data_IF_088255290584
#
_entry.id   IF_088255290584
#
_cell.length_a   1.000
_cell.length_b   1.000
_cell.length_c   1.000
_cell.angle_alpha   90.00
_cell.angle_beta   90.00
_cell.angle_gamma   90.00
#
_symmetry.space_group_name_H-M   'P 1'
#
loop_
_entity.id
_entity.type
_entity.pdbx_description
1 polymer ?
#
# COMPACT_ATOMS: atom_id res chain seq x y z
N UNK A 1 12.35 7.13 -0.36
CA UNK A 1 11.24 7.46 -1.12
C UNK A 1 10.59 8.59 -1.49
N UNK A 2 10.51 8.90 -0.52
CA UNK A 2 10.13 10.90 -0.40
C UNK A 2 10.00 11.79 -2.28
N UNK A 3 10.99 11.45 -2.79
CA UNK A 3 11.66 11.88 -3.67
C UNK A 3 10.87 11.32 -4.87
N UNK A 4 10.27 9.76 -4.65
CA UNK A 4 10.13 9.18 -5.82
C UNK A 4 8.24 9.67 -5.98
N UNK A 5 8.25 9.38 -4.50
CA UNK A 5 6.75 9.68 -4.84
C UNK A 5 6.44 10.88 -5.45
N UNK A 6 7.22 11.80 -4.99
CA UNK A 6 7.05 13.03 -5.24
C UNK A 6 7.24 13.24 -6.88
N UNK A 7 8.12 12.67 -8.18
CA UNK A 7 8.01 12.43 -8.93
C UNK A 7 6.48 11.88 -9.64
N UNK A 8 6.23 10.69 -8.74
CA UNK A 8 4.71 10.09 -9.32
C UNK A 8 4.07 11.09 -9.07
N UNK A 9 3.22 11.64 -8.05
CA UNK A 9 2.56 12.68 -8.36
C UNK A 9 2.53 14.08 -8.87
N UNK A 10 4.00 14.47 -9.29
CA UNK A 10 4.25 15.32 -10.70
C UNK A 10 3.63 14.82 -11.77
N UNK A 11 3.75 13.74 -11.70
CA UNK A 11 3.65 12.99 -13.49
C UNK A 11 1.98 13.22 -13.64
N UNK A 12 0.81 12.53 -12.50
CA UNK A 12 -0.23 13.22 -12.60
C UNK A 12 -0.85 14.40 -12.43
N UNK A 13 0.16 15.35 -11.68
CA UNK A 13 -0.58 16.59 -12.18
C UNK A 13 -0.04 16.79 -13.26
N UNK A 14 0.92 16.53 -14.03
CA UNK A 14 1.31 17.11 -15.44
C UNK A 14 0.03 16.64 -16.19
N UNK A 15 -0.39 16.05 -16.15
CA UNK A 15 -1.84 15.26 -16.80
C UNK A 15 -2.80 15.70 -16.87
N UNK A 16 -2.87 16.41 -16.01
CA UNK A 16 -4.41 17.28 -15.09
C UNK A 16 -4.87 16.27 -14.30
N UNK A 17 -3.97 15.22 -13.62
CA UNK A 17 -5.33 14.61 -13.18
C UNK A 17 -4.77 14.58 -11.16
N UNK A 18 -4.34 15.89 -10.99
CA UNK A 18 -4.21 16.01 -9.62
C UNK A 18 -5.21 16.29 -8.77
N UNK A 19 -6.65 16.40 -8.80
CA UNK A 19 -6.95 15.61 -7.74
C UNK A 19 -7.46 14.02 -7.70
N UNK A 20 -6.65 13.53 -8.71
CA UNK A 20 -6.65 11.71 -8.50
C UNK A 20 -5.26 11.59 -7.18
N UNK A 21 -4.62 12.97 -7.12
CA UNK A 21 -3.85 12.13 -6.11
C UNK A 21 -4.42 12.84 -4.99
N UNK A 22 -5.11 13.83 -4.57
CA UNK A 22 -5.79 14.50 -3.24
C UNK A 22 -6.69 13.12 -3.03
N UNK A 23 -7.65 12.42 -3.57
CA UNK A 23 -8.40 11.23 -3.38
C UNK A 23 -7.93 10.02 -3.29
N UNK A 24 -6.72 9.62 -3.69
CA UNK A 24 -5.61 8.59 -3.13
C UNK A 24 -5.42 8.78 -1.90
N UNK A 25 -4.73 9.91 -1.40
CA UNK A 25 -4.38 10.39 -0.05
C UNK A 25 -5.95 10.07 0.78
N UNK A 26 -6.74 10.68 0.50
CA UNK A 26 -8.17 10.57 1.42
C UNK A 26 -8.57 9.42 1.39
N UNK A 27 -8.56 7.79 0.23
CA UNK A 27 -9.19 7.00 0.55
C UNK A 27 -8.11 6.14 1.17
N UNK A 28 -6.76 6.22 1.25
CA UNK A 28 -5.77 5.65 2.18
C UNK A 28 -5.89 6.23 3.29
N UNK A 29 -5.81 7.49 3.77
CA UNK A 29 -5.71 7.93 5.16
C UNK A 29 -7.21 7.10 5.76
N UNK A 30 -8.17 7.17 5.28
CA UNK A 30 -9.70 6.42 5.36
C UNK A 30 -9.22 5.40 6.17
N UNK A 31 -8.67 3.85 5.27
CA UNK A 31 -7.91 2.81 5.16
C UNK A 31 -7.31 2.55 6.14
N UNK A 32 -6.19 3.61 6.25
CA UNK A 32 -5.33 3.21 7.26
C UNK A 32 -5.78 3.18 8.72
N UNK A 33 -6.42 4.53 8.79
CA UNK A 33 -7.18 4.91 9.91
C UNK A 33 -8.33 3.85 10.69
N UNK A 34 -9.32 3.35 9.72
CA UNK A 34 -9.96 1.87 9.96
C UNK A 34 -9.56 1.03 10.10
N UNK A 35 -8.57 0.46 9.68
CA UNK A 35 -7.54 -0.83 10.34
C UNK A 35 -6.60 -0.59 11.43
N UNK A 36 -6.08 0.66 11.10
CA UNK A 36 -5.48 0.75 12.72
C UNK A 36 -6.52 0.64 13.91
N UNK A 37 -7.82 1.39 13.71
CA UNK A 37 -8.30 1.29 14.96
C UNK A 37 -9.10 0.21 15.06
N UNK A 38 -9.78 -1.04 13.73
CA UNK A 38 -9.84 -2.19 13.47
C UNK A 38 -8.55 -2.56 14.51
N UNK A 39 -7.45 -3.28 14.44
CA UNK A 39 -6.39 -3.80 15.10
C UNK A 39 -6.38 -3.38 16.20
N UNK A 40 -6.46 -2.39 17.06
CA UNK A 40 -6.44 -2.12 18.49
C UNK A 40 -7.42 -2.58 19.03
N UNK A 41 -8.32 -2.33 18.51
CA UNK A 41 -9.86 -2.72 19.13
C UNK A 41 -9.53 -4.28 19.25
N UNK A 42 -9.06 -5.26 18.46
CA UNK A 42 -9.28 -6.35 17.94
C UNK A 42 -8.62 -7.19 19.22
N UNK A 43 -8.83 -8.24 19.34
CA UNK A 43 -8.25 -9.58 20.13
C UNK A 43 -7.76 -10.52 19.58
N UNK A 44 -7.89 -10.64 18.17
CA UNK A 44 -6.90 -11.40 17.37
C UNK A 44 -5.69 -11.40 17.39
N UNK A 45 -5.21 -12.54 17.34
CA UNK A 45 -3.35 -12.40 17.22
C UNK A 45 -3.28 -12.73 15.69
N UNK A 46 -2.58 -11.67 15.10
CA UNK A 46 -2.71 -11.36 13.64
C UNK A 46 -1.08 -11.93 13.19
N UNK A 47 0.09 -12.44 14.08
CA UNK A 47 1.06 -13.18 13.65
C UNK A 47 1.36 -14.07 12.62
N UNK A 48 0.07 -14.88 12.18
CA UNK A 48 -0.07 -15.44 11.43
C UNK A 48 -0.07 -15.08 10.18
N UNK A 49 -0.33 -13.93 9.91
CA UNK A 49 0.17 -13.53 8.60
C UNK A 49 1.56 -13.43 8.16
N UNK A 50 2.70 -12.94 8.93
CA UNK A 50 3.83 -12.87 8.60
C UNK A 50 4.31 -13.61 7.08
N UNK A 51 3.98 -15.05 7.69
CA UNK A 51 4.91 -15.58 6.15
C UNK A 51 3.67 -15.56 5.02
N UNK A 52 2.49 -15.44 5.14
CA UNK A 52 1.56 -14.85 3.97
C UNK A 52 1.75 -13.59 3.27
N UNK A 53 2.15 -13.17 4.16
CA UNK A 53 2.39 -11.61 3.31
C UNK A 53 3.96 -11.13 2.81
N UNK A 54 4.52 -12.04 3.41
CA UNK A 54 5.74 -11.93 3.04
C UNK A 54 5.84 -12.88 1.16
N UNK A 55 5.41 -14.10 1.31
CA UNK A 55 4.93 -14.31 0.34
C UNK A 55 4.65 -13.41 -0.84
N UNK A 56 3.28 -12.68 -0.54
CA UNK A 56 2.37 -12.23 -1.74
C UNK A 56 3.37 -10.84 -1.51
N UNK A 57 4.04 -10.20 -1.06
CA UNK A 57 5.27 -9.11 -1.31
C UNK A 57 5.91 -9.85 -2.60
N UNK A 58 6.78 -10.92 -2.31
CA UNK A 58 7.64 -11.77 -3.74
C UNK A 58 6.59 -11.68 -4.97
N UNK A 59 5.40 -12.16 -4.69
CA UNK A 59 4.26 -12.33 -5.89
C UNK A 59 3.99 -11.14 -6.48
N UNK A 60 4.10 -9.90 -5.62
CA UNK A 60 3.73 -8.66 -6.07
C UNK A 60 4.55 -8.24 -7.02
N UNK A 61 5.75 -8.64 -6.03
CA UNK A 61 7.63 -7.95 -7.38
C UNK A 61 7.66 -8.49 -8.35
N UNK A 62 7.65 -9.91 -8.01
CA UNK A 62 7.69 -10.61 -9.84
C UNK A 62 6.56 -10.30 -10.92
N UNK A 63 5.52 -10.34 -10.08
CA UNK A 63 4.27 -10.11 -11.30
C UNK A 63 4.35 -8.51 -11.83
N UNK A 64 4.75 -7.76 -10.44
CA UNK A 64 4.83 -6.47 -10.95
C UNK A 64 5.90 -6.39 -12.33
N UNK A 65 7.17 -6.89 -12.03
CA UNK A 65 7.94 -7.25 -12.73
C UNK A 65 7.65 -7.50 -14.07
N UNK A 66 7.35 -8.55 -14.56
CA UNK A 66 6.33 -9.20 -15.36
C UNK A 66 5.33 -8.33 -16.11
N UNK A 67 4.68 -7.78 -15.54
CA UNK A 67 3.43 -6.55 -15.63
C UNK A 67 4.11 -5.54 -16.60
N UNK A 68 5.38 -5.25 -16.05
CA UNK A 68 6.38 -3.98 -16.65
C UNK A 68 7.10 -4.33 -17.94
N UNK A 69 7.08 -5.48 -18.50
CA UNK A 69 7.44 -6.06 -19.74
C UNK A 69 6.16 -6.02 -20.74
N UNK A 70 4.69 -6.01 -20.02
CA UNK A 70 3.08 -6.62 -21.24
C UNK A 70 2.95 -4.81 -21.01
N UNK A 71 2.41 -4.58 -22.01
CA UNK A 71 1.04 -3.51 -22.27
C UNK A 71 0.24 -3.86 -22.04
N UNK A 72 -0.17 -4.94 -20.89
CA UNK A 72 -1.37 -5.29 -20.78
C UNK A 72 -2.67 -4.44 -19.32
N UNK A 73 -3.31 -3.58 -20.12
CA UNK A 73 -3.47 -2.63 -18.55
C UNK A 73 -4.61 -3.78 -17.79
N UNK A 74 -5.45 -4.58 -17.67
CA UNK A 74 -5.54 -5.73 -17.09
C UNK A 74 -4.93 -6.06 -15.87
N UNK A 75 -3.89 -6.30 -16.79
CA UNK A 75 -2.43 -6.75 -15.52
C UNK A 75 -2.16 -5.59 -14.73
N UNK A 76 -1.65 -4.39 -15.01
CA UNK A 76 -1.24 -3.54 -14.46
C UNK A 76 -2.46 -3.03 -13.35
N UNK A 77 -3.81 -3.28 -13.86
CA UNK A 77 -4.92 -2.99 -12.74
C UNK A 77 -4.64 -4.04 -11.73
N UNK A 78 -4.96 -4.98 -12.20
CA UNK A 78 -4.78 -6.81 -11.07
C UNK A 78 -3.68 -6.60 -10.26
N UNK A 79 -2.43 -6.17 -10.19
CA UNK A 79 -0.95 -5.75 -9.87
C UNK A 79 -1.77 -4.62 -8.42
N UNK A 80 -2.37 -3.67 -9.11
CA UNK A 80 -2.65 -2.62 -8.06
C UNK A 80 -3.72 -3.11 -6.94
N UNK A 81 -4.69 -3.43 -7.39
CA UNK A 81 -5.88 -3.89 -6.36
C UNK A 81 -5.09 -5.34 -5.68
N UNK A 82 -4.25 -6.03 -6.25
CA UNK A 82 -3.22 -7.19 -5.26
C UNK A 82 -2.75 -6.24 -4.19
N UNK A 83 -1.98 -5.68 -4.87
CA UNK A 83 -0.93 -4.64 -4.20
C UNK A 83 -1.75 -4.03 -2.91
N UNK A 84 -2.78 -3.27 -3.07
CA UNK A 84 -3.68 -2.19 -2.50
C UNK A 84 -4.17 -3.50 -1.04
N UNK A 85 -4.53 -4.73 -1.34
CA UNK A 85 -4.86 -5.21 -0.31
C UNK A 85 -4.17 -6.23 0.36
N UNK A 86 -2.81 -6.21 -0.06
CA UNK A 86 -1.45 -6.69 0.37
C UNK A 86 -1.08 -5.74 1.63
N UNK A 87 -0.86 -4.83 1.20
CA UNK A 87 -0.45 -3.75 2.04
C UNK A 87 -1.82 -2.98 3.01
N UNK A 88 -2.38 -3.32 2.62
CA UNK A 88 -3.96 -3.25 3.66
C UNK A 88 -3.76 -4.25 4.93
N UNK A 89 -3.37 -5.37 4.53
CA UNK A 89 -3.23 -6.71 5.76
C UNK A 89 -1.77 -6.28 6.60
N UNK A 90 -1.12 -5.62 5.64
CA UNK A 90 0.37 -5.39 6.49
C UNK A 90 0.14 -4.06 7.59
N UNK A 91 -1.18 -3.31 7.32
CA UNK A 91 -1.14 -2.48 7.80
C UNK A 91 -1.69 -3.17 9.17
N UNK A 92 -2.47 -4.11 9.01
CA UNK A 92 -3.26 -4.48 10.39
C UNK A 92 -1.66 -5.61 11.01
N UNK A 93 -1.29 -6.13 10.18
CA UNK A 93 -0.06 -6.63 10.93
C UNK A 93 1.02 -5.87 11.86
N UNK A 94 1.47 -4.96 11.29
CA UNK A 94 2.53 -4.03 11.69
C UNK A 94 1.95 -3.33 12.58
N UNK A 95 0.55 -2.95 12.95
CA UNK A 95 -0.08 -1.85 14.07
C UNK A 95 0.25 -2.99 14.81
N UNK A 96 -0.04 -4.32 14.67
CA UNK A 96 -0.55 -5.73 15.70
C UNK A 96 0.63 -5.27 16.30
N UNK A 97 2.08 -5.83 15.94
CA UNK A 97 3.13 -6.30 16.05
C UNK A 97 3.67 -4.87 17.26
N UNK A 98 3.35 -3.71 16.50
CA UNK A 98 3.79 -2.05 17.11
C UNK A 98 3.21 -2.57 18.30
N UNK A 99 1.82 -2.68 18.28
CA UNK A 99 1.18 -2.02 19.85
C UNK A 99 0.84 -3.58 20.74
N UNK A 100 1.87 -4.90 20.55
CA UNK A 100 2.18 -5.71 21.36
C UNK A 100 2.99 -6.68 21.66
N UNK A 101 3.85 -6.81 20.68
CA UNK A 101 5.20 -7.44 20.57
C UNK A 101 6.89 -6.67 20.25
N UNK A 102 6.56 -5.70 19.76
CA UNK A 102 8.13 -4.69 19.49
C UNK A 102 8.45 -4.52 21.22
N UNK A 103 9.57 -4.74 21.33
CA UNK A 103 10.87 -4.04 22.31
C UNK A 103 10.64 -2.50 21.75
N UNK A 104 11.15 -1.81 22.68
CA UNK A 104 11.37 -0.77 22.62
C UNK A 104 12.82 -0.40 21.50
N UNK A 105 13.55 -0.96 21.58
CA UNK A 105 14.30 -1.00 20.62
C UNK A 105 14.36 -1.30 18.93
N UNK A 106 12.99 -1.71 19.17
CA UNK A 106 12.38 -2.12 17.66
C UNK A 106 11.08 -1.49 16.90
N UNK A 107 10.52 -0.50 17.75
CA UNK A 107 9.92 0.64 17.17
C UNK A 107 10.19 1.36 16.29
N UNK A 108 11.43 1.75 16.04
CA UNK A 108 11.83 2.36 15.28
C UNK A 108 11.27 1.55 13.73
N UNK A 109 12.00 0.58 13.72
CA UNK A 109 11.97 -0.52 12.42
C UNK A 109 10.36 -1.13 12.53
N UNK A 110 9.31 -0.39 13.62
CA UNK A 110 8.01 -1.00 13.17
C UNK A 110 7.34 0.01 12.49
N UNK A 111 7.61 1.13 12.80
CA UNK A 111 7.27 2.58 12.08
C UNK A 111 7.53 2.90 11.25
N UNK A 112 8.77 2.84 10.41
CA UNK A 112 9.33 2.67 9.23
C UNK A 112 8.31 1.63 8.32
N UNK A 113 8.49 0.12 8.81
CA UNK A 113 7.71 -0.73 8.30
C UNK A 113 6.26 -0.14 7.83
N UNK A 114 5.59 0.35 8.81
CA UNK A 114 4.37 0.77 9.04
C UNK A 114 4.20 1.71 7.66
N UNK A 115 4.91 3.24 7.72
CA UNK A 115 5.08 3.96 6.90
C UNK A 115 4.82 3.56 5.01
N UNK A 116 6.15 2.37 5.29
CA UNK A 116 6.07 2.18 3.72
C UNK A 116 4.86 0.98 3.28
N UNK A 117 4.29 0.53 4.06
CA UNK A 117 2.63 0.05 4.12
C UNK A 117 1.68 0.98 3.32
N UNK A 118 1.71 2.03 4.20
CA UNK A 118 0.84 3.20 4.27
C UNK A 118 1.02 3.90 2.83
N UNK A 119 2.80 4.15 2.59
CA UNK A 119 3.21 4.82 0.80
C UNK A 119 2.62 3.44 -0.22
N UNK A 120 2.71 2.35 -0.02
CA UNK A 120 2.63 1.13 -1.39
C UNK A 120 1.00 1.23 -1.46
N UNK A 121 0.28 1.31 -0.07
CA UNK A 121 -1.17 1.55 -0.18
C UNK A 121 -1.57 2.56 -1.10
N UNK A 122 -0.78 4.25 -0.96
CA UNK A 122 -1.36 5.24 -1.44
C UNK A 122 -0.99 5.09 -3.13
N UNK A 123 0.35 4.30 -3.32
CA UNK A 123 0.60 4.01 -5.13
C UNK A 123 0.25 3.35 -5.71
N UNK A 124 -0.69 2.36 -4.95
CA UNK A 124 -1.62 1.42 -5.43
C UNK A 124 -2.94 1.93 -5.36
N UNK A 125 -3.55 2.70 -4.46
CA UNK A 125 -5.00 3.21 -4.96
C UNK A 125 -4.62 4.43 -6.05
N UNK A 126 -3.73 5.14 -6.00
CA UNK A 126 -3.48 6.23 -7.22
C UNK A 126 -3.56 5.17 -8.61
N UNK A 127 -2.48 4.01 -8.62
CA UNK A 127 -3.02 3.69 -9.66
C UNK A 127 -4.05 3.11 -10.18
N UNK A 128 -4.98 2.42 -9.00
CA UNK A 128 -6.26 2.12 -9.40
C UNK A 128 -7.20 3.50 -10.10
N UNK A 129 -7.32 4.27 -9.34
CA UNK A 129 -7.75 5.56 -9.79
C UNK A 129 -7.08 6.05 -11.24
N UNK A 130 -6.02 6.33 -11.26
CA UNK A 130 -5.68 6.94 -12.66
C UNK A 130 -6.25 5.59 -13.92
N UNK A 131 -6.41 4.66 -13.86
CA UNK A 131 -6.54 3.20 -14.80
C UNK A 131 -7.87 3.66 -14.78
N UNK A 132 -8.85 3.74 -13.72
CA UNK A 132 -10.29 3.68 -13.94
C UNK A 132 -10.70 5.17 -14.56
N UNK A 133 -9.72 6.09 -14.73
CA UNK A 133 -9.91 7.27 -14.98
C UNK A 133 -9.85 6.91 -16.48
N UNK A 134 -9.49 6.62 -16.93
CA UNK A 134 -9.64 6.06 -19.00
C UNK A 134 -8.77 6.54 -19.37
N UNK A 135 -8.27 7.93 -18.84
CA UNK A 135 -7.04 8.50 -19.89
C UNK A 135 -5.46 8.33 -19.70
N UNK A 136 -5.18 7.57 -20.86
CA UNK A 136 -4.25 7.38 -21.78
C UNK A 136 -3.73 8.09 -23.06
#
# INVERSE_FOLDING_TARGET
MGWSIGVVCAMYYARGLGLLVLEAVAITASVTIGLTVYTLKSKTDFSYLGAGLGAAVWALIFGGFIASLTAAPAMHLAMAVGGAVVFSLYIVYDVYMISRRLSPDEYVFGAISLYLDIVNLFLNILRILGEMSGRD
#
